data_IF_440046039082
#
_entry.id   IF_440046039082
#
_cell.length_a   1.000
_cell.length_b   1.000
_cell.length_c   1.000
_cell.angle_alpha   90.00
_cell.angle_beta   90.00
_cell.angle_gamma   90.00
#
_symmetry.space_group_name_H-M   'P 1'
#
loop_
_entity.id
_entity.type
_entity.pdbx_description
1 polymer ?
#
# COMPACT_ATOMS: atom_id res chain seq x y z
N UNK A 1 -4.41 37.41 -18.14
CA UNK A 1 -4.17 38.64 -17.97
C UNK A 1 -4.30 39.90 -19.48
N UNK A 2 -3.46 39.42 -20.73
CA UNK A 2 -3.60 40.03 -21.97
C UNK A 2 -5.12 39.79 -21.96
N UNK A 3 -6.11 39.06 -22.29
CA UNK A 3 -7.12 38.74 -22.43
C UNK A 3 -8.29 39.09 -21.52
N UNK A 4 -7.99 40.00 -20.68
CA UNK A 4 -8.31 40.26 -19.03
C UNK A 4 -9.12 39.42 -18.18
N UNK A 5 -9.02 37.72 -18.95
CA UNK A 5 -9.77 37.05 -17.88
C UNK A 5 -9.14 36.96 -16.39
N UNK A 6 -7.99 37.21 -16.40
CA UNK A 6 -7.38 37.13 -15.18
C UNK A 6 -6.11 38.70 -14.71
N UNK A 7 -6.76 39.57 -13.80
CA UNK A 7 -6.63 40.86 -13.55
C UNK A 7 -4.89 40.76 -12.91
N UNK A 8 -4.27 42.00 -13.48
CA UNK A 8 -2.86 41.58 -12.74
C UNK A 8 -2.89 41.88 -11.21
N UNK A 9 -3.72 42.53 -10.78
CA UNK A 9 -3.68 42.03 -8.90
C UNK A 9 -3.33 40.61 -8.68
N UNK A 10 -4.84 40.19 -9.23
CA UNK A 10 -4.81 38.50 -8.90
C UNK A 10 -3.20 37.82 -9.40
N UNK A 11 -2.78 38.42 -10.42
CA UNK A 11 -1.19 37.29 -10.89
C UNK A 11 -0.36 38.14 -9.55
N UNK A 12 -0.53 39.10 -9.37
CA UNK A 12 0.58 39.81 -8.36
C UNK A 12 0.06 39.00 -6.88
N UNK A 13 -1.54 39.09 -6.54
CA UNK A 13 -0.97 38.07 -5.29
C UNK A 13 -0.64 36.82 -5.24
N UNK A 14 -0.58 35.77 -6.50
CA UNK A 14 -0.27 34.61 -6.33
C UNK A 14 1.10 34.86 -6.51
N UNK A 15 1.56 35.53 -6.92
CA UNK A 15 3.73 35.35 -7.19
C UNK A 15 3.81 36.23 -5.86
N UNK A 16 2.98 36.80 -5.03
CA UNK A 16 3.72 37.24 -3.49
C UNK A 16 3.52 36.02 -2.69
N UNK A 17 2.48 35.14 -2.69
CA UNK A 17 2.01 34.26 -2.07
C UNK A 17 3.23 32.86 -2.02
N UNK A 18 3.68 32.56 -3.39
CA UNK A 18 4.52 31.86 -3.70
C UNK A 18 5.91 32.51 -3.08
N UNK A 19 6.77 33.85 -3.04
CA UNK A 19 7.79 34.29 -3.00
C UNK A 19 8.13 33.87 -1.76
N UNK A 20 6.91 34.46 -1.00
CA UNK A 20 6.75 34.45 0.30
C UNK A 20 7.01 33.17 1.26
N UNK A 21 6.13 32.46 0.77
CA UNK A 21 6.32 30.81 1.05
C UNK A 21 8.24 30.47 0.45
N UNK A 22 8.78 30.43 -0.47
CA UNK A 22 10.06 30.69 -0.81
C UNK A 22 11.10 31.06 -0.04
N UNK A 23 10.92 32.09 0.69
CA UNK A 23 11.82 33.36 0.95
C UNK A 23 11.47 32.94 3.15
N UNK A 24 10.37 32.36 3.09
CA UNK A 24 10.24 31.42 4.98
C UNK A 24 10.74 30.35 4.89
N UNK A 25 10.78 29.82 3.21
CA UNK A 25 11.54 28.32 2.91
C UNK A 25 13.17 28.34 3.16
N UNK A 26 13.64 29.59 3.09
CA UNK A 26 15.17 30.30 2.54
C UNK A 26 15.41 29.38 1.23
N UNK A 27 14.37 29.10 0.22
CA UNK A 27 14.62 28.93 -1.11
C UNK A 27 15.22 29.72 -1.83
N UNK A 28 14.88 31.07 -1.51
CA UNK A 28 15.38 32.30 -2.24
C UNK A 28 16.98 32.86 -2.01
N UNK A 29 17.42 31.79 -1.13
CA UNK A 29 19.11 32.27 -0.33
C UNK A 29 19.16 30.73 -0.07
N UNK A 30 19.29 29.94 -1.21
CA UNK A 30 19.83 28.66 -1.04
C UNK A 30 21.06 28.39 -1.59
N UNK A 31 21.78 27.78 -0.15
CA UNK A 31 22.93 27.24 -0.11
C UNK A 31 23.44 25.73 -0.08
N UNK A 32 24.08 25.67 -1.35
CA UNK A 32 23.97 24.21 -2.18
C UNK A 32 25.08 23.54 -0.78
N UNK A 33 25.97 23.93 -0.41
CA UNK A 33 27.12 23.30 0.33
C UNK A 33 26.63 23.44 1.64
N UNK A 34 25.12 23.69 2.15
CA UNK A 34 24.71 23.50 3.52
C UNK A 34 23.68 21.80 3.14
N UNK A 35 23.61 21.17 2.22
CA UNK A 35 22.92 20.62 1.82
C UNK A 35 24.14 19.15 1.24
N UNK A 36 24.72 18.30 1.51
CA UNK A 36 25.18 17.30 1.80
C UNK A 36 25.02 15.77 1.46
N UNK A 37 25.37 15.35 1.14
CA UNK A 37 24.83 13.15 0.78
C UNK A 37 24.45 13.34 2.54
N UNK A 38 25.56 12.99 3.10
CA UNK A 38 25.87 12.66 4.28
C UNK A 38 24.54 13.34 5.07
N UNK A 39 24.04 14.78 4.96
CA UNK A 39 23.09 15.20 6.06
C UNK A 39 21.52 14.98 5.39
N UNK A 40 21.86 14.62 4.43
CA UNK A 40 20.69 13.91 3.48
C UNK A 40 20.17 12.82 3.95
N UNK A 41 21.27 11.77 4.11
CA UNK A 41 20.88 10.14 4.94
C UNK A 41 20.92 10.55 6.12
N UNK A 42 20.95 11.13 7.10
CA UNK A 42 20.60 11.47 8.96
C UNK A 42 19.33 11.73 8.63
N UNK A 43 19.12 12.46 7.49
CA UNK A 43 17.10 13.35 7.93
C UNK A 43 16.55 12.11 7.15
N UNK A 44 17.14 11.44 5.62
CA UNK A 44 15.77 10.25 5.37
C UNK A 44 16.18 9.00 5.56
N UNK A 45 15.50 8.52 6.01
CA UNK A 45 15.32 7.46 7.06
C UNK A 45 15.93 6.95 8.32
N UNK A 46 15.87 8.12 9.24
CA UNK A 46 16.24 8.10 10.12
C UNK A 46 15.24 7.19 10.86
N UNK A 47 15.77 6.62 12.47
CA UNK A 47 15.17 6.27 13.58
C UNK A 47 13.41 6.48 13.11
N UNK A 48 13.95 7.67 13.88
CA UNK A 48 12.40 9.02 14.24
C UNK A 48 11.70 8.84 13.16
N UNK A 49 12.12 9.49 11.86
CA UNK A 49 11.00 9.51 10.39
C UNK A 49 10.69 8.12 10.03
N UNK A 50 11.80 6.67 10.58
CA UNK A 50 11.09 5.41 10.06
C UNK A 50 9.85 5.39 11.17
N UNK A 51 10.08 4.92 12.99
CA UNK A 51 9.05 5.21 13.76
C UNK A 51 7.61 6.08 13.04
N UNK A 52 7.61 7.69 12.48
CA UNK A 52 6.56 7.93 12.04
C UNK A 52 6.08 7.62 10.94
N UNK A 53 6.78 7.15 10.35
CA UNK A 53 6.17 6.78 8.63
C UNK A 53 5.01 5.11 9.50
N UNK A 54 5.56 4.48 10.41
CA UNK A 54 5.31 3.09 10.77
C UNK A 54 3.90 4.02 11.85
N UNK A 55 3.40 4.78 12.70
CA UNK A 55 2.62 5.15 13.37
C UNK A 55 1.83 5.96 12.27
N UNK A 56 1.80 6.26 11.17
CA UNK A 56 1.36 7.12 10.39
C UNK A 56 0.34 5.75 9.66
N UNK A 57 1.22 4.61 9.11
CA UNK A 57 1.02 3.72 8.64
C UNK A 57 -0.04 2.59 8.77
N UNK A 58 0.00 2.74 10.61
CA UNK A 58 -0.82 1.82 11.28
C UNK A 58 -2.21 2.40 11.70
N UNK A 59 -2.17 3.81 11.90
CA UNK A 59 -3.16 4.80 12.10
C UNK A 59 -4.09 5.14 10.77
N UNK A 60 -3.45 4.93 9.59
CA UNK A 60 -3.99 4.67 8.23
C UNK A 60 -5.18 3.74 7.97
N UNK A 61 -5.01 2.25 8.51
CA UNK A 61 -5.52 1.22 8.34
C UNK A 61 -6.91 1.49 8.81
N UNK A 62 -8.04 1.19 8.07
CA UNK A 62 -9.26 1.15 8.25
C UNK A 62 -9.73 -0.34 8.00
N UNK A 63 -10.26 -0.91 9.22
CA UNK A 63 -11.28 -2.28 8.87
C UNK A 63 -12.68 -1.37 8.21
N UNK A 64 -12.91 -1.86 7.15
CA UNK A 64 -14.32 -1.44 6.83
C UNK A 64 -15.21 -2.87 6.60
N UNK A 65 -15.29 -4.06 6.76
CA UNK A 65 -15.77 -5.01 6.85
C UNK A 65 -15.29 -6.45 7.68
N UNK A 66 -15.42 -7.06 8.21
CA UNK A 66 -15.18 -8.02 9.27
C UNK A 66 -16.45 -8.52 9.93
N UNK A 67 -17.40 -9.03 9.10
CA UNK A 67 -18.77 -9.49 9.67
C UNK A 67 -18.19 -10.75 10.33
N UNK A 68 -17.39 -11.97 9.96
CA UNK A 68 -17.19 -13.10 10.19
C UNK A 68 -15.69 -13.22 11.56
N UNK A 69 -15.62 -11.65 12.10
CA UNK A 69 -14.38 -11.65 12.74
C UNK A 69 -12.88 -12.03 12.39
N UNK A 70 -12.79 -12.52 10.94
CA UNK A 70 -11.99 -12.86 10.27
C UNK A 70 -10.71 -11.72 11.04
N UNK A 71 -10.63 -10.86 10.77
CA UNK A 71 -9.46 -10.03 11.24
C UNK A 71 -9.76 -9.86 12.76
N UNK A 72 -8.84 -9.46 13.73
CA UNK A 72 -7.04 -10.07 13.29
C UNK A 72 -7.25 -11.62 13.10
N UNK A 73 -6.11 -12.12 12.03
CA UNK A 73 -5.98 -13.41 11.58
C UNK A 73 -4.98 -13.94 13.20
N UNK A 74 -5.27 -15.06 13.37
CA UNK A 74 -4.97 -15.67 14.30
C UNK A 74 -4.11 -16.63 13.10
N UNK A 75 -3.05 -16.51 13.19
CA UNK A 75 -2.02 -16.90 12.53
C UNK A 75 -1.29 -18.40 13.60
N UNK A 76 -1.49 -19.66 13.53
CA UNK A 76 -0.76 -20.55 14.34
C UNK A 76 0.56 -21.24 13.88
N UNK A 77 0.97 -22.05 14.36
CA UNK A 77 2.33 -22.86 14.12
C UNK A 77 1.73 -23.86 12.68
N UNK A 78 2.45 -24.08 12.05
CA UNK A 78 1.98 -24.85 10.74
C UNK A 78 1.33 -24.18 9.69
N UNK A 79 0.61 -22.77 10.10
CA UNK A 79 0.05 -21.89 8.51
C UNK A 79 1.03 -21.95 8.02
N UNK A 80 0.06 -21.47 6.78
CA UNK A 80 0.89 -20.80 5.37
C UNK A 80 -0.03 -19.71 4.85
N UNK A 81 0.83 -18.45 4.64
CA UNK A 81 0.06 -17.33 4.48
C UNK A 81 0.67 -16.86 2.92
N UNK A 82 -0.28 -17.06 1.93
CA UNK A 82 -0.31 -16.51 0.81
C UNK A 82 -1.01 -14.93 0.53
N UNK A 83 0.21 -13.83 0.13
CA UNK A 83 0.20 -12.86 -0.23
C UNK A 83 0.25 -12.62 -1.49
N UNK A 84 -0.66 -11.64 -2.27
CA UNK A 84 -0.73 -11.36 -3.36
C UNK A 84 -0.78 -10.18 -3.81
N UNK A 85 -0.03 -9.19 -4.66
CA UNK A 85 0.51 -8.29 -4.80
C UNK A 85 -0.36 -8.05 -6.60
N UNK A 86 -1.17 -6.95 -6.36
CA UNK A 86 -1.48 -6.25 -7.68
C UNK A 86 0.21 -6.20 -8.75
N UNK A 87 0.90 -5.65 -8.07
CA UNK A 87 1.89 -5.14 -8.85
C UNK A 87 3.19 -6.27 -8.06
N UNK A 88 4.48 -6.14 -9.17
CA UNK A 88 5.91 -6.68 -8.92
C UNK A 88 6.52 -5.79 -7.75
N UNK A 89 6.43 -4.68 -7.84
CA UNK A 89 6.75 -3.67 -6.62
C UNK A 89 6.21 -3.84 -5.47
N UNK A 90 5.42 -4.54 -5.00
CA UNK A 90 4.58 -4.42 -3.92
C UNK A 90 4.92 -5.62 -3.28
N UNK A 91 5.96 -6.93 -4.22
CA UNK A 91 6.13 -7.89 -3.24
C UNK A 91 7.21 -8.12 -2.59
N UNK A 92 8.37 -6.90 -2.52
CA UNK A 92 9.61 -6.78 -1.56
C UNK A 92 8.73 -6.26 -0.20
N UNK A 93 7.67 -5.64 0.06
CA UNK A 93 7.40 -4.33 0.80
C UNK A 93 5.81 -6.02 1.67
N UNK A 94 5.51 -6.82 0.90
CA UNK A 94 4.88 -7.62 1.55
C UNK A 94 5.76 -8.55 2.35
N UNK A 95 7.16 -9.33 1.19
CA UNK A 95 8.41 -10.37 2.38
C UNK A 95 8.33 -9.35 3.71
N UNK A 96 9.29 -8.12 3.33
CA UNK A 96 9.84 -7.68 4.51
C UNK A 96 8.68 -6.93 6.00
N UNK A 97 7.23 -6.97 5.20
CA UNK A 97 6.45 -6.88 6.15
C UNK A 97 5.82 -8.31 7.38
N UNK A 98 5.71 -9.27 6.54
CA UNK A 98 5.85 -11.10 6.89
C UNK A 98 7.36 -11.25 8.00
N UNK A 99 8.11 -10.71 6.94
CA UNK A 99 9.57 -11.26 7.87
C UNK A 99 9.97 -10.35 9.61
N UNK A 100 9.45 -9.30 9.80
CA UNK A 100 8.85 -7.94 10.36
C UNK A 100 7.98 -8.66 11.77
N UNK A 101 7.16 -9.42 11.14
CA UNK A 101 5.92 -9.63 11.99
C UNK A 101 6.16 -10.83 13.01
N UNK A 102 7.33 -12.05 12.23
CA UNK A 102 7.47 -13.11 12.48
C UNK A 102 9.13 -12.62 13.31
N UNK A 103 9.55 -11.77 12.79
CA UNK A 103 10.86 -11.24 13.87
C UNK A 103 10.20 -10.50 15.09
N UNK A 104 9.13 -9.75 15.32
CA UNK A 104 8.90 -8.76 16.16
C UNK A 104 8.07 -9.85 17.52
N UNK A 105 7.41 -11.08 16.68
CA UNK A 105 7.19 -12.53 17.79
C UNK A 105 5.70 -12.47 17.56
N UNK A 106 5.09 -11.14 16.63
CA UNK A 106 3.55 -11.03 16.61
C UNK A 106 2.97 -12.29 15.73
N UNK A 107 3.61 -13.26 14.91
CA UNK A 107 3.69 -14.47 14.46
C UNK A 107 4.38 -15.33 14.95
N UNK A 108 3.98 -16.73 15.03
CA UNK A 108 4.80 -17.79 14.84
C UNK A 108 6.40 -18.08 14.36
N UNK A 109 7.33 -17.75 15.04
CA UNK A 109 8.90 -18.22 14.04
C UNK A 109 8.75 -19.15 12.91
N UNK A 110 7.62 -20.23 12.77
CA UNK A 110 7.34 -21.03 12.02
C UNK A 110 6.60 -21.06 11.00
N UNK A 111 6.15 -19.58 10.68
CA UNK A 111 4.63 -19.21 9.75
C UNK A 111 5.38 -19.46 8.49
N UNK A 112 4.81 -19.56 7.92
CA UNK A 112 5.28 -20.04 5.93
C UNK A 112 4.59 -19.25 5.90
N UNK A 113 5.20 -18.91 4.37
CA UNK A 113 4.55 -17.56 3.68
C UNK A 113 5.34 -17.59 2.27
N UNK A 114 4.32 -17.18 1.28
CA UNK A 114 4.73 -16.38 -0.54
C UNK A 114 3.92 -15.49 -0.33
N UNK A 115 5.27 -14.66 -0.68
CA UNK A 115 4.51 -13.11 -1.51
C UNK A 115 5.16 -13.00 -3.03
N UNK A 116 3.79 -12.98 -3.56
CA UNK A 116 4.19 -12.79 -5.66
C UNK A 116 3.09 -11.88 -5.52
N UNK A 117 2.83 -11.32 -6.96
CA UNK A 117 2.20 -10.78 -7.88
C UNK A 117 1.39 -11.51 -8.68
N UNK A 118 0.19 -10.93 -8.77
CA UNK A 118 -0.73 -11.84 -10.16
C UNK A 118 -1.10 -10.45 -10.86
N UNK A 119 -1.43 -11.07 -12.51
CA UNK A 119 -1.07 -10.33 -13.38
C UNK A 119 -2.37 -9.87 -13.94
N UNK A 120 -2.83 -9.87 -15.33
CA UNK A 120 -3.77 -10.12 -16.25
C UNK A 120 -4.11 -10.94 -16.71
N UNK A 121 -2.87 -12.26 -16.40
CA UNK A 121 -2.84 -13.59 -17.35
C UNK A 121 -3.15 -14.10 -16.05
N UNK A 122 -3.24 -14.12 -14.80
CA UNK A 122 -3.75 -14.79 -13.90
C UNK A 122 -4.65 -15.50 -14.22
N UNK A 123 -4.88 -16.66 -13.79
CA UNK A 123 -6.11 -17.44 -13.29
C UNK A 123 -6.10 -18.20 -11.67
N UNK A 124 -7.29 -18.59 -11.66
CA UNK A 124 -7.08 -19.32 -9.84
C UNK A 124 -6.46 -20.99 -10.77
N UNK A 125 -6.53 -21.28 -11.43
CA UNK A 125 -5.50 -22.75 -11.94
C UNK A 125 -4.18 -21.80 -11.84
N UNK A 126 -3.64 -20.95 -12.58
CA UNK A 126 -2.23 -20.47 -12.37
C UNK A 126 -1.93 -19.80 -11.03
N UNK A 127 -2.78 -19.74 -9.85
CA UNK A 127 -2.76 -19.84 -8.62
C UNK A 127 -2.86 -20.72 -7.76
N UNK A 128 -3.54 -21.99 -8.37
CA UNK A 128 -3.85 -23.35 -8.06
C UNK A 128 -2.74 -23.96 -6.77
N UNK A 129 -2.03 -24.11 -7.23
CA UNK A 129 -0.91 -24.88 -5.68
C UNK A 129 -0.65 -23.80 -4.86
N UNK A 130 -0.52 -22.37 -4.82
CA UNK A 130 -0.65 -21.50 -3.63
C UNK A 130 -1.69 -20.88 -3.09
N UNK A 131 -2.64 -21.64 -3.90
CA UNK A 131 -4.38 -21.70 -3.04
C UNK A 131 -4.09 -22.22 -2.21
N UNK A 132 -4.23 -23.59 -2.57
CA UNK A 132 -4.62 -24.76 -1.97
C UNK A 132 -3.52 -24.89 -0.62
N UNK A 133 -2.43 -24.62 -0.46
CA UNK A 133 -1.71 -24.76 0.66
C UNK A 133 -1.80 -23.81 1.51
N UNK A 134 -2.39 -22.49 1.23
CA UNK A 134 -2.82 -21.24 1.92
C UNK A 134 -3.57 -21.96 2.81
N UNK A 135 -3.40 -21.20 4.43
CA UNK A 135 -4.51 -21.22 5.80
C UNK A 135 -5.19 -19.67 5.58
N UNK A 136 -4.25 -19.04 5.18
CA UNK A 136 -4.82 -17.74 5.03
C UNK A 136 -4.15 -16.66 3.84
N UNK A 137 -4.97 -15.79 3.25
CA UNK A 137 -4.95 -15.26 2.12
C UNK A 137 -4.75 -14.06 2.31
N UNK A 138 -4.09 -13.17 1.94
CA UNK A 138 -3.81 -11.54 2.05
C UNK A 138 -3.95 -10.88 0.08
N UNK A 139 -5.11 -10.46 -0.13
CA UNK A 139 -4.84 -10.13 -1.86
C UNK A 139 -5.25 -8.10 -1.73
N UNK A 140 -4.32 -7.72 -2.00
CA UNK A 140 -3.83 -6.57 -2.41
C UNK A 140 -5.15 -6.05 -3.87
N UNK A 141 -6.09 -4.92 -3.60
CA UNK A 141 -6.84 -4.57 -4.61
C UNK A 141 -6.27 -3.28 -4.48
N UNK A 142 -5.61 -2.82 -6.01
CA UNK A 142 -5.46 -1.05 -6.61
C UNK A 142 -6.57 -1.04 -7.50
N UNK A 143 -7.22 0.06 -6.98
CA UNK A 143 -8.27 0.71 -8.14
C UNK A 143 -8.08 2.38 -8.42
N UNK A 144 -7.14 2.55 -9.37
CA UNK A 144 -7.07 4.29 -9.24
C UNK A 144 -8.03 4.72 -9.67
N UNK A 145 -9.06 4.42 -10.36
CA UNK A 145 -10.12 5.17 -10.91
C UNK A 145 -11.26 4.11 -11.30
N UNK A 146 -12.55 5.26 -11.31
CA UNK A 146 -14.13 4.35 -11.09
C UNK A 146 -14.30 3.13 -12.79
N UNK A 147 -13.67 3.46 -13.53
CA UNK A 147 -13.33 2.72 -14.74
C UNK A 147 -12.58 1.25 -14.50
N UNK A 148 -11.89 1.42 -13.35
CA UNK A 148 -11.49 -0.29 -13.22
C UNK A 148 -12.50 -1.03 -12.19
N UNK A 149 -13.49 -0.68 -11.56
CA UNK A 149 -14.56 -1.13 -10.96
C UNK A 149 -15.26 -1.89 -11.79
N UNK A 150 -15.07 -2.40 -13.21
CA UNK A 150 -15.88 -3.42 -14.04
C UNK A 150 -15.06 -4.36 -13.37
N UNK A 151 -16.44 -5.41 -13.14
CA UNK A 151 -15.91 -7.23 -12.71
C UNK A 151 -15.43 -7.78 -13.73
N UNK A 152 -14.89 -7.61 -15.20
CA UNK A 152 -14.21 -7.89 -16.07
C UNK A 152 -12.89 -7.28 -16.02
N UNK A 153 -12.58 -6.37 -15.35
CA UNK A 153 -11.37 -5.76 -15.27
C UNK A 153 -10.42 -6.66 -14.52
N UNK A 154 -8.89 -7.00 -14.92
CA UNK A 154 -8.56 -8.06 -13.92
C UNK A 154 -7.82 -7.43 -12.55
N UNK A 155 -7.88 -6.39 -12.00
CA UNK A 155 -7.48 -5.79 -10.35
C UNK A 155 -9.00 -6.28 -9.97
N UNK A 156 -9.73 -6.40 -10.25
CA UNK A 156 -11.21 -6.42 -9.82
C UNK A 156 -11.61 -7.39 -9.47
N UNK A 157 -11.69 -8.41 -10.81
CA UNK A 157 -12.00 -9.77 -11.16
C UNK A 157 -11.18 -10.58 -10.50
N UNK A 158 -9.13 -10.82 -10.58
CA UNK A 158 -9.06 -11.42 -9.92
C UNK A 158 -8.80 -12.00 -8.20
N UNK A 159 -8.94 -10.51 -7.63
CA UNK A 159 -9.26 -10.36 -6.26
C UNK A 159 -10.59 -10.91 -6.04
N UNK A 160 -11.45 -10.60 -6.50
CA UNK A 160 -12.52 -11.16 -6.37
C UNK A 160 -12.67 -12.49 -6.62
N UNK A 161 -12.01 -13.23 -7.47
CA UNK A 161 -12.15 -14.51 -7.61
C UNK A 161 -11.45 -15.51 -7.02
N UNK A 162 -10.37 -14.57 -6.19
CA UNK A 162 -9.49 -15.75 -4.69
C UNK A 162 -10.21 -15.42 -3.17
N UNK A 163 -10.75 -14.28 -3.38
CA UNK A 163 -11.69 -13.93 -2.31
C UNK A 163 -12.84 -15.23 -2.61
N UNK A 164 -13.69 -15.72 -3.40
CA UNK A 164 -14.66 -16.29 -4.04
C UNK A 164 -14.10 -18.00 -3.06
N UNK A 165 -13.00 -17.88 -4.16
CA UNK A 165 -12.09 -19.51 -3.98
C UNK A 165 -11.97 -19.56 -2.41
N UNK A 166 -11.65 -18.82 -1.58
CA UNK A 166 -11.03 -18.66 -0.01
C UNK A 166 -12.58 -18.77 0.27
N UNK A 167 -13.56 -18.21 0.43
CA UNK A 167 -14.88 -18.93 1.17
C UNK A 167 -15.83 -19.72 0.98
N UNK A 168 -15.50 -20.52 -0.98
CA UNK A 168 -15.57 -22.04 -0.81
C UNK A 168 -14.74 -22.76 -0.17
N UNK A 169 -13.70 -22.64 -0.25
CA UNK A 169 -12.57 -23.64 0.62
C UNK A 169 -12.63 -23.18 1.86
N UNK A 170 -13.73 -22.53 2.68
CA UNK A 170 -13.01 -22.19 4.17
C UNK A 170 -11.35 -21.77 4.84
N UNK A 171 -11.06 -21.26 4.16
CA UNK A 171 -10.05 -20.44 4.00
C UNK A 171 -9.77 -19.16 4.41
N UNK A 172 -9.20 -18.51 5.98
CA UNK A 172 -9.30 -17.21 5.79
C UNK A 172 -8.74 -15.69 4.58
N UNK A 173 -9.60 -15.31 4.35
CA UNK A 173 -9.06 -14.30 3.09
C UNK A 173 -9.47 -12.64 4.07
N UNK A 174 -8.67 -11.88 3.28
CA UNK A 174 -8.71 -10.17 3.65
C UNK A 174 -7.83 -9.89 2.33
N UNK A 175 -8.58 -8.76 2.04
CA UNK A 175 -8.35 -8.05 1.05
C UNK A 175 -8.10 -6.69 1.28
N UNK A 176 -6.70 -6.13 1.15
CA UNK A 176 -6.47 -5.24 1.35
C UNK A 176 -6.24 -3.86 -0.15
N UNK A 177 -7.54 -2.68 0.30
CA UNK A 177 -7.41 -2.02 -0.63
C UNK A 177 -6.50 -0.63 -0.47
N UNK A 178 -5.59 -0.66 -1.58
CA UNK A 178 -4.66 0.50 -1.69
C UNK A 178 -4.79 1.60 -2.80
N UNK A 179 -4.28 2.60 -2.74
CA UNK A 179 -4.45 3.49 -3.69
C UNK A 179 -5.50 4.58 -3.64
N UNK A 180 -7.09 4.36 -3.95
CA UNK A 180 -8.28 4.93 -3.44
C UNK A 180 -9.05 3.98 -3.44
N UNK A 181 -10.06 4.52 -2.22
CA UNK A 181 -10.79 3.48 -1.54
C UNK A 181 -12.59 3.47 -2.89
N UNK A 182 -11.86 2.96 -3.69
CA UNK A 182 -13.49 2.67 -5.02
C UNK A 182 -13.81 1.00 -4.96
N UNK A 183 -13.29 0.24 -4.06
CA UNK A 183 -13.03 -0.94 -4.56
C UNK A 183 -13.67 -1.55 -3.04
N UNK A 184 -13.83 -0.62 -1.57
CA UNK A 184 -14.67 -0.69 -0.64
C UNK A 184 -15.75 -0.67 0.17
#
# INVERSE_FOLDING_TARGET
VQTGDISEERLNESVRRILTLKEKRGVLNFDPSARTAEKAEEAVGSSLNRDLERKIAAAAVTVVKNEDNTLPFKVQTGDHVLLLGAFENEVPGLNLGMRRLIADGVLPKDTSFVAKNFTKESTLDSLKEDLEKATHIVVISEIGYEGQLDKDFWRTKIPTEIVNYANTNHKKAAVLSISKPYDV
#
